data_IF_653247258277
#
_entry.id   IF_653247258277
#
_cell.length_a   1.000
_cell.length_b   1.000
_cell.length_c   1.000
_cell.angle_alpha   90.00
_cell.angle_beta   90.00
_cell.angle_gamma   90.00
#
_symmetry.space_group_name_H-M   'P 1'
#
loop_
_entity.id
_entity.type
_entity.pdbx_description
1 polymer ?
#
# COMPACT_ATOMS: atom_id res chain seq x y z
N UNK A 1 32.89 -67.10 -11.74
CA UNK A 1 33.48 -65.69 -11.46
C UNK A 1 32.85 -64.79 -12.62
N UNK A 2 32.28 -63.65 -11.92
CA UNK A 2 32.50 -62.80 -10.51
C UNK A 2 31.62 -62.60 -9.63
N UNK A 3 31.00 -62.96 -8.41
CA UNK A 3 30.08 -62.23 -7.67
C UNK A 3 30.29 -60.27 -7.31
N UNK A 4 29.98 -59.37 -7.23
CA UNK A 4 29.98 -58.31 -6.95
C UNK A 4 28.52 -57.17 -6.46
N UNK A 5 27.48 -57.51 -5.53
CA UNK A 5 27.85 -56.83 -4.35
C UNK A 5 27.75 -55.36 -4.34
N UNK A 6 26.68 -54.58 -4.68
CA UNK A 6 26.00 -54.29 -2.93
C UNK A 6 24.87 -53.33 -3.14
N UNK A 7 23.31 -53.19 -2.75
CA UNK A 7 22.91 -52.45 -1.52
C UNK A 7 22.68 -51.13 -1.45
N UNK A 8 21.75 -50.17 -0.84
CA UNK A 8 21.98 -49.11 -0.33
C UNK A 8 21.53 -48.32 -1.49
N UNK A 9 20.58 -47.18 -1.63
CA UNK A 9 19.55 -46.43 -0.51
C UNK A 9 20.23 -45.86 0.31
N UNK A 10 19.89 -44.21 -0.16
CA UNK A 10 20.43 -43.04 1.01
C UNK A 10 19.18 -42.18 0.02
N UNK A 11 18.30 -42.25 1.14
CA UNK A 11 17.10 -40.90 1.11
C UNK A 11 18.15 -39.62 2.07
N UNK A 12 18.02 -38.42 1.17
CA UNK A 12 19.42 -37.80 2.12
C UNK A 12 18.00 -36.77 2.79
N UNK A 13 18.49 -37.08 4.38
CA UNK A 13 17.85 -36.61 5.33
C UNK A 13 17.93 -35.10 5.36
N UNK A 14 16.41 -34.57 5.74
CA UNK A 14 16.11 -33.25 6.24
C UNK A 14 16.22 -33.28 6.93
N UNK A 15 17.20 -32.50 7.88
CA UNK A 15 16.79 -32.13 9.44
C UNK A 15 15.63 -31.72 9.57
N UNK A 16 14.64 -32.21 10.47
CA UNK A 16 13.91 -31.65 10.67
C UNK A 16 13.69 -30.81 12.30
N UNK A 17 14.45 -30.17 12.27
CA UNK A 17 14.28 -28.84 13.40
C UNK A 17 12.92 -28.91 13.97
N UNK A 18 12.95 -29.27 14.67
CA UNK A 18 11.62 -29.03 15.50
C UNK A 18 11.84 -28.22 17.01
N UNK A 19 11.49 -26.92 16.82
CA UNK A 19 11.48 -26.29 18.13
C UNK A 19 10.71 -26.82 19.66
N UNK A 20 11.35 -26.50 20.25
CA UNK A 20 10.90 -26.89 21.27
C UNK A 20 9.95 -26.26 21.59
N UNK A 21 8.55 -26.93 22.23
CA UNK A 21 7.81 -26.43 23.02
C UNK A 21 8.08 -26.01 24.47
N UNK A 22 8.41 -24.35 24.52
CA UNK A 22 8.42 -23.76 25.24
C UNK A 22 6.84 -23.12 26.03
N UNK A 23 6.20 -23.11 27.36
CA UNK A 23 4.87 -22.59 27.75
C UNK A 23 5.97 -21.31 28.71
N UNK A 24 6.09 -20.63 27.73
CA UNK A 24 6.22 -18.76 28.05
C UNK A 24 4.93 -18.16 27.66
N UNK A 25 4.15 -17.66 28.65
CA UNK A 25 3.16 -16.14 28.17
C UNK A 25 3.82 -15.85 27.38
N UNK A 26 3.07 -16.38 25.78
CA UNK A 26 3.50 -15.36 24.48
C UNK A 26 2.85 -14.00 24.47
N UNK A 27 4.09 -13.07 24.64
CA UNK A 27 3.22 -11.61 24.89
C UNK A 27 3.32 -11.29 23.06
N UNK A 28 2.23 -11.60 22.67
CA UNK A 28 1.59 -11.19 21.49
C UNK A 28 1.92 -9.57 21.29
N UNK A 29 3.16 -9.43 19.92
CA UNK A 29 2.67 -7.59 19.36
C UNK A 29 1.72 -7.85 18.77
N UNK A 30 1.24 -6.80 18.57
CA UNK A 30 0.16 -6.53 17.13
C UNK A 30 0.98 -5.57 16.16
N UNK A 31 1.13 -6.42 15.02
CA UNK A 31 1.44 -5.79 13.41
C UNK A 31 1.06 -3.90 13.58
N UNK A 32 1.72 -3.10 13.49
CA UNK A 32 1.44 -1.80 13.43
C UNK A 32 0.55 -1.40 11.89
N UNK A 33 0.80 -2.13 10.78
CA UNK A 33 0.64 -1.98 9.50
C UNK A 33 -0.33 -2.98 8.91
N UNK A 34 -0.82 -4.11 9.80
CA UNK A 34 -2.07 -4.66 9.53
C UNK A 34 -2.79 -5.24 10.70
N UNK A 35 -2.41 -5.12 11.65
CA UNK A 35 -2.83 -5.61 13.09
C UNK A 35 -3.20 -7.24 13.21
N UNK A 36 -1.99 -7.57 12.58
CA UNK A 36 -1.90 -9.08 12.66
C UNK A 36 -1.06 -9.58 14.15
N UNK A 37 -1.35 -10.52 15.00
CA UNK A 37 -0.90 -11.12 15.87
C UNK A 37 0.40 -11.83 15.56
N UNK A 38 1.41 -10.85 16.03
CA UNK A 38 3.24 -11.29 16.02
C UNK A 38 3.54 -11.93 17.26
N UNK A 39 4.82 -12.82 16.87
CA UNK A 39 5.73 -13.46 18.41
C UNK A 39 6.62 -12.28 18.28
N UNK A 40 7.13 -11.15 19.78
CA UNK A 40 8.09 -10.15 20.13
C UNK A 40 8.96 -10.36 19.84
N UNK A 41 9.69 -11.50 19.48
CA UNK A 41 11.05 -11.25 18.33
C UNK A 41 10.98 -11.69 17.20
N UNK A 42 9.90 -11.81 16.53
CA UNK A 42 9.69 -11.05 14.90
C UNK A 42 10.32 -9.86 14.75
N UNK A 43 11.38 -9.98 14.08
CA UNK A 43 11.74 -8.99 13.01
C UNK A 43 10.68 -8.19 11.91
N UNK A 44 9.35 -9.48 11.33
CA UNK A 44 9.20 -8.73 10.22
C UNK A 44 7.91 -9.63 10.62
N UNK A 45 6.72 -9.05 10.27
CA UNK A 45 4.78 -9.89 10.36
C UNK A 45 5.01 -11.09 9.19
N UNK A 46 4.73 -11.77 9.31
CA UNK A 46 4.27 -13.12 8.58
C UNK A 46 3.37 -12.67 7.26
N UNK A 47 1.93 -12.29 7.94
CA UNK A 47 0.80 -11.66 7.28
C UNK A 47 1.24 -10.19 5.78
N UNK A 48 2.06 -9.44 6.36
CA UNK A 48 2.04 -8.60 5.78
C UNK A 48 3.30 -7.91 4.99
N UNK A 49 4.66 -8.66 6.09
CA UNK A 49 6.09 -8.60 5.85
C UNK A 49 6.83 -6.88 6.39
N UNK A 50 5.95 -6.13 7.27
CA UNK A 50 6.20 -5.31 7.68
C UNK A 50 7.13 -5.38 9.13
N UNK A 51 8.01 -4.52 8.93
CA UNK A 51 8.88 -4.53 9.98
C UNK A 51 8.48 -4.32 11.35
N UNK A 52 8.24 -5.09 12.23
CA UNK A 52 8.32 -4.94 13.84
C UNK A 52 9.54 -4.31 15.09
N UNK A 53 10.66 -4.21 14.22
CA UNK A 53 11.49 -3.90 15.03
C UNK A 53 11.68 -2.67 15.55
N UNK A 54 10.95 -1.68 16.25
CA UNK A 54 10.44 0.01 15.67
C UNK A 54 9.69 -0.38 16.68
N UNK A 55 9.27 -0.42 18.28
CA UNK A 55 8.85 -0.32 19.46
C UNK A 55 9.58 -0.25 20.56
N UNK A 56 10.85 -0.77 20.53
CA UNK A 56 12.04 -0.32 21.66
C UNK A 56 12.66 0.85 21.83
N UNK A 57 11.61 1.88 21.79
CA UNK A 57 12.11 3.50 22.63
C UNK A 57 12.24 4.26 21.54
N UNK A 58 11.32 5.43 21.59
CA UNK A 58 11.29 6.90 21.12
C UNK A 58 10.01 6.91 21.73
N UNK A 59 10.47 7.52 22.93
CA UNK A 59 9.68 8.63 23.92
C UNK A 59 9.82 9.66 22.84
N UNK A 60 9.01 10.00 22.12
CA UNK A 60 8.40 11.82 21.77
C UNK A 60 7.45 12.44 22.47
N UNK A 61 7.53 12.58 23.47
CA UNK A 61 6.34 13.59 23.93
C UNK A 61 6.53 15.00 22.94
N UNK A 62 5.71 14.97 21.65
CA UNK A 62 5.62 16.32 21.16
C UNK A 62 4.59 17.04 22.33
N UNK A 63 5.67 18.80 22.04
CA UNK A 63 4.65 19.34 23.16
C UNK A 63 3.21 20.51 22.81
N UNK A 64 2.43 19.90 23.48
CA UNK A 64 0.91 20.80 22.73
C UNK A 64 1.25 22.01 23.04
N UNK A 65 1.81 22.53 21.38
CA UNK A 65 2.11 23.95 21.33
C UNK A 65 0.54 24.65 21.48
N UNK A 66 0.24 24.97 22.72
CA UNK A 66 -1.17 26.02 23.25
C UNK A 66 -0.87 27.43 22.66
N UNK A 67 -0.39 27.70 21.65
CA UNK A 67 -0.64 29.02 21.00
C UNK A 67 -2.30 30.00 20.98
N UNK A 68 -2.70 30.26 22.59
CA UNK A 68 -3.94 31.52 21.96
C UNK A 68 -2.88 32.55 21.41
N UNK A 69 -2.89 32.78 20.15
CA UNK A 69 -2.53 33.45 19.33
C UNK A 69 -3.66 34.03 18.34
N UNK A 70 -4.40 35.31 18.32
CA UNK A 70 -5.12 35.65 17.40
C UNK A 70 -4.71 35.72 15.84
N UNK A 71 -5.76 34.61 15.20
CA UNK A 71 -5.77 34.48 13.97
C UNK A 71 -5.73 35.58 13.30
N UNK A 72 -4.20 35.68 12.54
CA UNK A 72 -4.48 36.48 11.38
C UNK A 72 -5.39 36.80 10.36
N UNK A 73 -6.24 37.88 10.52
CA UNK A 73 -7.31 37.20 9.03
C UNK A 73 -7.08 36.32 8.14
N UNK A 74 -7.58 35.63 7.90
CA UNK A 74 -7.55 34.78 6.59
C UNK A 74 -7.82 35.29 5.80
N UNK A 75 -6.52 35.75 4.83
CA UNK A 75 -6.94 36.35 3.83
C UNK A 75 -7.77 35.92 2.76
N UNK A 76 -9.27 36.63 2.33
CA UNK A 76 -9.86 35.28 1.95
C UNK A 76 -9.76 35.38 0.50
N UNK A 77 -8.23 35.81 -0.16
CA UNK A 77 -7.88 35.50 -1.40
C UNK A 77 -6.83 34.53 -1.30
N UNK A 78 -6.96 34.03 -0.35
CA UNK A 78 -5.66 32.71 -0.15
C UNK A 78 -6.59 31.70 -0.35
N UNK A 79 -8.21 31.49 -0.02
CA UNK A 79 -9.06 30.47 -0.69
C UNK A 79 -9.74 30.34 -2.03
N UNK A 80 -9.45 30.99 -2.60
CA UNK A 80 -9.13 30.90 -4.08
C UNK A 80 -7.72 30.30 -5.16
N UNK A 81 -7.03 29.70 -3.94
CA UNK A 81 -5.86 29.26 -4.45
C UNK A 81 -5.64 27.70 -4.64
N UNK A 82 -6.72 27.08 -4.36
CA UNK A 82 -7.41 25.74 -4.60
C UNK A 82 -7.65 25.38 -6.03
N UNK A 83 -6.98 25.25 -7.05
CA UNK A 83 -7.53 24.92 -8.35
C UNK A 83 -9.14 24.09 -8.49
N UNK A 84 -9.74 23.97 -8.38
CA UNK A 84 -11.31 23.03 -8.38
C UNK A 84 -11.14 22.10 -9.20
N UNK A 85 -11.15 21.05 -8.83
CA UNK A 85 -10.23 19.99 -9.58
C UNK A 85 -8.98 19.25 -8.79
N UNK A 86 -8.44 20.18 -7.68
CA UNK A 86 -7.64 18.93 -6.94
C UNK A 86 -8.04 17.49 -6.56
N UNK A 87 -7.21 16.73 -6.75
CA UNK A 87 -7.52 15.48 -6.50
C UNK A 87 -6.25 14.71 -5.66
N UNK A 88 -6.64 13.83 -5.36
CA UNK A 88 -5.83 12.70 -4.63
C UNK A 88 -6.20 11.43 -4.28
N UNK A 89 -5.49 10.43 -4.43
CA UNK A 89 -5.44 8.98 -4.42
C UNK A 89 -4.65 8.73 -2.47
N UNK A 90 -5.58 7.84 -2.13
CA UNK A 90 -4.98 7.87 -0.70
C UNK A 90 -4.99 5.91 -0.54
N UNK A 91 -4.18 5.30 -0.22
CA UNK A 91 -3.83 3.82 -0.29
C UNK A 91 -4.66 3.82 0.93
N UNK A 92 -6.04 2.83 0.95
CA UNK A 92 -6.61 2.37 1.64
C UNK A 92 -5.67 1.19 2.20
N UNK A 93 -5.52 0.10 1.31
CA UNK A 93 -5.21 -1.23 1.48
C UNK A 93 -4.12 -1.51 0.53
N UNK A 94 -2.86 -2.16 1.02
CA UNK A 94 -1.68 -2.19 0.48
C UNK A 94 -0.06 -1.78 1.16
N UNK A 95 0.73 -2.37 0.34
CA UNK A 95 1.99 -1.73 1.06
C UNK A 95 1.83 0.20 0.60
N UNK A 96 2.63 0.57 1.21
CA UNK A 96 2.45 2.52 1.79
C UNK A 96 0.76 2.59 2.09
N UNK A 97 -0.02 1.97 3.17
CA UNK A 97 -1.19 2.46 3.33
C UNK A 97 -1.08 3.64 4.03
N UNK A 98 -2.14 4.41 3.71
CA UNK A 98 -1.98 5.98 4.45
C UNK A 98 -1.33 6.62 3.41
N UNK A 99 -0.39 6.28 2.58
CA UNK A 99 0.22 7.23 1.55
C UNK A 99 -0.87 7.59 0.27
N UNK A 100 -0.47 9.21 0.30
CA UNK A 100 -1.34 10.40 -0.75
C UNK A 100 -0.30 10.65 -1.86
N UNK A 101 -1.24 10.27 -3.30
CA UNK A 101 -0.93 10.86 -4.16
C UNK A 101 -1.72 11.92 -4.76
N UNK A 102 -0.94 12.88 -4.83
CA UNK A 102 -1.66 14.46 -5.58
C UNK A 102 -1.46 14.24 -6.69
N UNK A 103 -2.98 14.04 -7.28
CA UNK A 103 -3.32 14.76 -8.94
C UNK A 103 -2.79 15.62 -9.40
N UNK A 104 -1.51 15.53 -9.79
CA UNK A 104 -1.23 17.38 -10.29
C UNK A 104 -1.18 17.34 -12.12
N UNK A 105 -1.67 17.73 -12.70
CA UNK A 105 -1.86 18.31 -13.88
C UNK A 105 -3.07 17.34 -14.44
N UNK A 106 -2.84 17.13 -16.18
CA UNK A 106 -4.00 16.28 -16.73
C UNK A 106 -3.95 14.91 -17.26
N UNK A 107 -2.41 14.38 -17.22
CA UNK A 107 -2.65 13.28 -17.53
C UNK A 107 -1.63 12.55 -16.32
N UNK A 108 -1.93 11.30 -15.50
CA UNK A 108 -1.08 10.68 -14.49
C UNK A 108 -0.92 9.27 -14.85
N UNK A 109 0.29 8.62 -15.17
CA UNK A 109 0.26 7.17 -15.30
C UNK A 109 0.64 6.50 -13.96
N UNK A 110 -0.28 5.25 -13.90
CA UNK A 110 0.26 3.84 -12.88
C UNK A 110 0.46 2.81 -13.05
N UNK A 111 1.57 2.57 -12.81
CA UNK A 111 2.41 1.05 -12.92
C UNK A 111 3.49 0.60 -12.23
N UNK A 112 3.93 -0.02 -12.31
CA UNK A 112 4.88 -0.67 -12.49
C UNK A 112 6.24 -0.57 -12.43
N UNK A 113 6.19 0.51 -13.45
CA UNK A 113 7.77 1.28 -14.01
C UNK A 113 7.85 2.06 -13.06
N UNK A 114 9.40 2.61 -12.85
CA UNK A 114 9.34 3.36 -12.11
C UNK A 114 9.88 4.64 -12.96
N UNK A 115 9.33 4.56 -13.81
CA UNK A 115 8.91 6.28 -15.31
C UNK A 115 7.56 6.06 -15.02
N UNK A 116 6.72 5.72 -14.10
CA UNK A 116 5.15 6.18 -13.40
C UNK A 116 5.03 6.86 -12.83
N UNK A 117 4.31 8.05 -13.41
CA UNK A 117 3.56 8.95 -12.10
C UNK A 117 3.16 8.50 -10.72
N UNK A 118 2.65 7.51 -10.86
CA UNK A 118 2.01 6.71 -9.42
C UNK A 118 2.69 5.06 -9.68
N UNK A 119 4.21 4.86 -9.11
CA UNK A 119 5.09 3.92 -9.11
C UNK A 119 4.47 3.03 -8.21
N UNK A 120 3.87 2.01 -8.49
CA UNK A 120 3.53 0.46 -7.55
C UNK A 120 4.23 -0.35 -7.64
N UNK A 121 5.21 -0.94 -6.83
CA UNK A 121 6.57 -1.85 -6.64
C UNK A 121 5.84 -3.01 -6.01
N UNK A 122 4.84 -3.33 -7.18
CA UNK A 122 4.01 -5.13 -6.93
C UNK A 122 4.38 -5.82 -8.50
N UNK A 123 4.48 -7.15 -8.35
CA UNK A 123 3.95 -8.38 -9.56
C UNK A 123 2.89 -8.39 -9.94
N UNK A 124 1.92 -7.86 -9.48
CA UNK A 124 0.65 -8.13 -9.87
C UNK A 124 -0.14 -7.11 -10.71
N UNK A 125 0.82 -5.48 -10.30
CA UNK A 125 1.09 -4.19 -11.17
C UNK A 125 1.62 -4.74 -12.34
N UNK A 126 0.76 -4.42 -13.63
CA UNK A 126 1.51 -4.70 -14.81
C UNK A 126 2.54 -3.16 -15.11
N UNK A 127 3.20 -2.65 -15.65
CA UNK A 127 4.74 -1.92 -16.38
C UNK A 127 3.82 -0.40 -16.38
N UNK A 128 2.92 -0.50 -17.35
CA UNK A 128 1.98 0.59 -17.65
C UNK A 128 0.29 -0.46 -17.52
N UNK A 129 0.07 0.16 -15.78
CA UNK A 129 -1.44 -0.58 -15.81
C UNK A 129 -2.73 0.28 -16.06
N UNK A 130 -2.39 1.28 -15.12
CA UNK A 130 -4.01 2.46 -15.81
C UNK A 130 -3.31 3.99 -15.81
N UNK A 131 -4.03 4.47 -16.52
CA UNK A 131 -3.76 6.15 -16.71
C UNK A 131 -5.30 7.07 -15.83
N UNK A 132 -4.39 7.88 -15.02
CA UNK A 132 -5.49 9.12 -14.84
C UNK A 132 -5.38 10.21 -15.69
N UNK A 133 -6.41 10.39 -16.48
CA UNK A 133 -6.63 11.35 -17.61
C UNK A 133 -7.64 12.80 -17.01
N UNK A 134 -7.34 13.98 -16.76
CA UNK A 134 -8.58 14.78 -16.22
C UNK A 134 -8.78 15.69 -17.83
N UNK A 135 -10.40 15.41 -17.59
CA UNK A 135 -11.21 16.41 -18.42
C UNK A 135 -12.14 17.20 -17.63
N UNK A 136 -11.30 18.41 -17.76
CA UNK A 136 -12.33 19.70 -16.98
C UNK A 136 -12.09 19.65 -15.57
N UNK A 137 -13.47 18.80 -14.92
CA UNK A 137 -13.43 18.93 -13.17
C UNK A 137 -13.82 16.80 -13.30
N UNK A 138 -13.49 16.37 -14.36
CA UNK A 138 -13.79 15.07 -14.30
C UNK A 138 -12.58 14.39 -14.25
N UNK A 139 -12.17 13.93 -13.27
CA UNK A 139 -10.97 12.58 -13.39
C UNK A 139 -11.45 10.99 -14.46
N UNK A 140 -10.51 10.62 -14.95
CA UNK A 140 -11.01 9.47 -15.72
C UNK A 140 -10.02 8.26 -15.84
N UNK A 141 -10.03 7.36 -15.20
CA UNK A 141 -8.93 6.20 -14.93
C UNK A 141 -9.57 5.11 -16.13
N UNK A 142 -8.37 5.09 -17.04
CA UNK A 142 -8.25 3.92 -18.00
C UNK A 142 -7.32 2.93 -17.93
N UNK A 143 -8.15 1.64 -18.10
CA UNK A 143 -6.47 0.38 -18.16
C UNK A 143 -6.09 0.39 -19.29
N UNK A 144 -4.66 0.17 -18.96
CA UNK A 144 -3.98 -0.05 -20.52
C UNK A 144 -3.79 -1.93 -20.45
N UNK A 145 -5.13 -2.57 -20.50
CA UNK A 145 -5.09 -3.97 -20.73
C UNK A 145 -4.40 -4.25 -19.91
N UNK A 146 -4.40 -4.27 -18.70
CA UNK A 146 -2.91 -4.85 -17.77
C UNK A 146 -3.58 -6.25 -17.27
N UNK A 147 -2.71 -7.01 -17.31
CA UNK A 147 -3.15 -8.37 -16.91
C UNK A 147 -3.76 -8.74 -15.74
N UNK A 148 -4.20 -7.78 -14.48
CA UNK A 148 -5.61 -8.53 -13.54
C UNK A 148 -5.78 -7.69 -13.83
N UNK A 149 -6.50 -6.77 -14.53
CA UNK A 149 -7.48 -5.60 -14.65
C UNK A 149 -7.41 -4.74 -13.61
N UNK A 150 -8.09 -3.28 -13.87
CA UNK A 150 -8.48 -2.00 -13.01
C UNK A 150 -10.09 -2.66 -12.46
N UNK A 151 -9.77 -2.21 -11.20
CA UNK A 151 -11.70 -2.27 -10.49
C UNK A 151 -12.07 -0.78 -9.60
N UNK A 152 -12.83 -0.19 -10.26
CA UNK A 152 -13.86 0.65 -9.21
C UNK A 152 -14.98 0.05 -8.73
N UNK A 153 -15.00 0.14 -7.32
CA UNK A 153 -16.26 0.06 -6.50
C UNK A 153 -16.53 -1.58 -6.57
N UNK A 154 -15.14 -2.46 -6.49
CA UNK A 154 -15.18 -3.74 -7.14
C UNK A 154 -15.66 -4.49 -7.96
N UNK A 155 -16.26 -3.37 -9.33
CA UNK A 155 -16.29 -3.95 -10.74
C UNK A 155 -14.75 -3.77 -11.61
N UNK A 156 -14.97 -4.59 -12.82
CA UNK A 156 -13.81 -4.24 -13.18
C UNK A 156 -14.18 -3.43 -14.53
N UNK A 157 -13.19 -2.47 -14.66
CA UNK A 157 -13.55 -1.66 -15.75
C UNK A 157 -12.43 -0.82 -16.56
N UNK A 158 -12.44 -0.70 -17.89
CA UNK A 158 -11.41 -0.33 -19.13
C UNK A 158 -11.39 1.07 -18.94
N UNK A 159 -12.77 1.64 -18.90
CA UNK A 159 -12.78 3.39 -18.74
C UNK A 159 -13.77 3.58 -17.36
N UNK A 160 -13.46 4.65 -16.67
CA UNK A 160 -14.35 4.74 -15.48
C UNK A 160 -13.97 6.58 -15.25
N UNK A 161 -15.20 7.26 -14.96
CA UNK A 161 -15.04 8.67 -14.50
C UNK A 161 -15.09 8.30 -13.35
N UNK A 162 -13.82 8.73 -12.37
CA UNK A 162 -13.94 8.75 -10.98
C UNK A 162 -14.98 9.82 -10.00
N UNK A 163 -15.67 9.35 -9.05
CA UNK A 163 -16.39 10.21 -8.34
C UNK A 163 -15.87 10.25 -6.48
N UNK A 164 -15.52 10.85 -6.11
CA UNK A 164 -15.68 11.53 -4.89
C UNK A 164 -16.45 10.19 -3.72
N UNK A 165 -14.98 9.65 -3.15
CA UNK A 165 -15.23 8.40 -2.19
C UNK A 165 -15.14 7.07 -3.69
N UNK A 166 -14.52 6.84 -4.23
CA UNK A 166 -14.80 5.48 -4.97
C UNK A 166 -13.53 4.76 -4.82
N UNK A 167 -13.79 3.85 -4.45
CA UNK A 167 -12.47 2.96 -4.29
C UNK A 167 -11.97 2.13 -5.52
N UNK A 168 -10.79 2.88 -5.88
CA UNK A 168 -10.04 1.94 -7.11
C UNK A 168 -8.93 1.06 -6.69
N UNK A 169 -8.71 -0.39 -7.28
CA UNK A 169 -8.18 -1.10 -6.90
C UNK A 169 -7.21 -1.57 -8.29
N UNK A 170 -6.26 -1.49 -8.20
CA UNK A 170 -4.49 -2.00 -8.84
C UNK A 170 -3.84 -3.38 -8.37
N UNK A 171 -4.20 -4.26 -8.81
CA UNK A 171 -3.33 -5.18 -8.13
C UNK A 171 -3.77 -5.75 -6.72
N UNK A 172 -2.92 -5.77 -5.97
CA UNK A 172 -3.01 -5.83 -4.43
C UNK A 172 -3.34 -4.61 -3.83
N UNK A 173 -3.52 -3.37 -4.75
CA UNK A 173 -3.56 -1.81 -4.07
C UNK A 173 -5.08 -1.62 -3.92
N UNK A 174 -5.56 -0.88 -2.72
CA UNK A 174 -6.80 -0.37 -3.20
C UNK A 174 -6.55 0.84 -2.34
N UNK A 175 -7.22 1.87 -3.66
CA UNK A 175 -6.91 3.81 -3.23
C UNK A 175 -8.24 3.46 -3.31
N UNK A 176 -8.60 5.36 -2.27
CA UNK A 176 -9.98 5.84 -2.19
C UNK A 176 -9.76 7.31 -3.04
N UNK A 177 -10.06 7.52 -3.93
CA UNK A 177 -10.21 8.42 -4.47
C UNK A 177 -11.07 9.96 -3.97
N UNK A 178 -10.57 10.70 -3.61
CA UNK A 178 -11.17 12.11 -3.39
C UNK A 178 -10.94 13.47 -4.28
N UNK A 179 -11.73 14.20 -4.25
CA UNK A 179 -11.65 15.58 -4.99
C UNK A 179 -12.02 16.84 -4.27
N UNK A 180 -11.54 18.21 -4.32
CA UNK A 180 -11.73 19.34 -3.72
C UNK A 180 -12.91 19.51 -5.47
N UNK A 181 -14.22 19.93 -4.83
CA UNK A 181 -15.04 21.03 -5.41
C UNK A 181 -15.97 19.98 -6.07
N UNK A 182 -16.00 18.74 -5.50
CA UNK A 182 -17.33 17.70 -5.83
C UNK A 182 -18.69 17.62 -5.37
#
# INVERSE_FOLDING_TARGET
MGLGTRSAMADDDVPSETPAEQTASIQLITCPSCGHLAPPDSRFCSACGASLAAVAGMTASLPVATTSGSLPAVDESLLDQFDPGEAVLVVHRGPNQGARFELLGGELSIGRSPESNIFLDDVTVSRRHASLQRTGETWTITDHESLNGTYVNHNRVDNHALSNGDQVQIGKYRFLFYQAGQ
#
